data_IF_033943148526
#
_entry.id   IF_033943148526
#
_cell.length_a   1.000
_cell.length_b   1.000
_cell.length_c   1.000
_cell.angle_alpha   90.00
_cell.angle_beta   90.00
_cell.angle_gamma   90.00
#
_symmetry.space_group_name_H-M   'P 1'
#
loop_
_entity.id
_entity.type
_entity.pdbx_description
1 polymer ?
#
# COMPACT_ATOMS: atom_id res chain seq x y z
N UNK A 1 -8.49 -2.09 11.84
CA UNK A 1 -7.28 -2.16 11.17
C UNK A 1 -6.52 -3.29 11.04
N UNK A 2 -6.58 -3.46 9.72
CA UNK A 2 -5.62 -4.85 9.29
C UNK A 2 -4.27 -5.46 9.71
N UNK A 3 -3.28 -4.34 10.19
CA UNK A 3 -1.86 -3.84 10.45
C UNK A 3 -1.61 -4.26 12.14
N UNK A 4 -3.05 -3.88 12.65
CA UNK A 4 -2.83 -4.09 14.35
C UNK A 4 -3.23 -4.99 14.23
N UNK A 5 -3.87 -5.83 13.51
CA UNK A 5 -4.32 -7.66 13.97
C UNK A 5 -3.64 -8.38 13.46
N UNK A 6 -2.90 -7.86 12.41
CA UNK A 6 -1.42 -8.71 11.95
C UNK A 6 -0.22 -8.61 12.92
N UNK A 7 -0.05 -7.82 13.75
CA UNK A 7 0.87 -7.47 14.54
C UNK A 7 0.76 -8.21 16.30
N UNK A 8 -1.40 -8.54 16.30
CA UNK A 8 -1.26 -9.19 17.61
C UNK A 8 -1.39 -10.54 17.83
N UNK A 9 -1.80 -10.84 16.10
CA UNK A 9 -1.73 -12.16 15.21
C UNK A 9 -0.29 -12.73 15.54
N UNK A 10 0.91 -12.13 15.14
CA UNK A 10 2.66 -12.17 14.98
C UNK A 10 2.84 -12.67 16.59
N UNK A 11 2.30 -11.55 18.00
CA UNK A 11 2.50 -11.42 19.22
C UNK A 11 2.01 -13.18 19.65
N UNK A 12 0.79 -13.43 19.38
CA UNK A 12 0.51 -15.05 19.93
C UNK A 12 0.39 -16.07 19.11
N UNK A 13 0.22 -15.47 17.87
CA UNK A 13 1.25 -17.59 17.10
C UNK A 13 2.46 -17.64 17.44
N UNK A 14 2.26 -19.02 17.36
CA UNK A 14 3.57 -19.57 17.12
C UNK A 14 4.24 -19.85 15.64
N UNK A 15 3.98 -19.12 15.00
CA UNK A 15 4.22 -19.12 13.13
C UNK A 15 5.31 -18.18 12.23
N UNK A 16 6.01 -18.60 12.27
CA UNK A 16 7.02 -17.48 11.33
C UNK A 16 5.98 -16.04 10.99
N UNK A 17 6.90 -15.25 11.27
CA UNK A 17 6.84 -13.62 10.72
C UNK A 17 6.44 -13.53 9.69
N UNK A 18 7.25 -14.18 8.96
CA UNK A 18 6.92 -14.09 7.42
C UNK A 18 5.99 -14.94 6.53
N UNK A 19 4.77 -15.78 7.72
CA UNK A 19 3.50 -16.32 7.26
C UNK A 19 2.35 -15.16 8.10
N UNK A 20 2.78 -14.46 8.86
CA UNK A 20 1.62 -13.32 9.57
C UNK A 20 1.53 -11.85 7.96
N UNK A 21 0.55 -11.88 7.75
CA UNK A 21 0.45 -10.67 6.20
C UNK A 21 -0.70 -10.43 6.59
N UNK A 22 -0.90 -8.83 6.88
CA UNK A 22 -1.61 -7.78 6.67
C UNK A 22 -2.55 -7.73 5.20
N UNK A 23 -3.25 -7.67 4.90
CA UNK A 23 -3.61 -7.12 3.32
C UNK A 23 -3.05 -5.46 3.09
N UNK A 24 -2.78 -4.89 3.96
CA UNK A 24 -2.30 -3.39 3.91
C UNK A 24 -2.52 -2.65 3.18
N UNK A 25 -2.08 -2.06 2.45
CA UNK A 25 -2.10 -0.70 1.52
C UNK A 25 -2.40 -1.23 -0.08
N UNK A 26 -2.77 -2.72 -0.10
CA UNK A 26 -3.06 -3.35 -1.63
C UNK A 26 -4.09 -3.05 -2.21
N UNK A 27 -5.10 -2.60 -1.32
CA UNK A 27 -6.31 -2.19 -2.02
C UNK A 27 -6.57 -0.63 -2.85
N UNK A 28 -5.58 0.04 -1.48
CA UNK A 28 -5.17 1.34 -1.52
C UNK A 28 -4.12 1.70 -2.53
N UNK A 29 -3.66 0.62 -3.20
CA UNK A 29 -2.59 0.97 -4.49
C UNK A 29 -3.66 0.49 -5.29
N UNK A 30 -4.28 -0.47 -5.25
CA UNK A 30 -5.50 -0.89 -6.56
C UNK A 30 -6.49 0.24 -6.91
N UNK A 31 -6.73 0.81 -5.59
CA UNK A 31 -7.37 1.93 -5.80
C UNK A 31 -6.82 3.53 -6.30
N UNK A 32 -5.80 3.36 -6.49
CA UNK A 32 -4.21 4.76 -6.90
C UNK A 32 -4.27 4.40 -8.56
N UNK A 33 -3.87 3.45 -8.57
CA UNK A 33 -4.11 2.98 -10.47
C UNK A 33 -4.98 3.15 -10.27
N UNK A 34 -6.34 2.74 -10.21
CA UNK A 34 -7.82 3.36 -11.15
C UNK A 34 -8.22 5.01 -10.89
N UNK A 35 -7.77 5.71 -9.91
CA UNK A 35 -7.99 6.99 -10.17
C UNK A 35 -7.35 7.50 -11.18
N UNK A 36 -5.79 7.18 -11.09
CA UNK A 36 -4.73 7.76 -12.29
C UNK A 36 -5.36 6.94 -13.57
N UNK A 37 -5.80 5.65 -14.05
CA UNK A 37 -6.01 5.31 -15.25
C UNK A 37 -7.44 6.22 -15.50
N UNK A 38 -8.55 6.38 -14.74
CA UNK A 38 -9.26 6.78 -14.78
C UNK A 38 -9.12 8.58 -15.20
N UNK A 39 -8.16 9.03 -14.78
CA UNK A 39 -7.30 10.51 -15.30
C UNK A 39 -6.66 10.58 -16.30
N UNK A 40 -6.48 9.46 -16.57
CA UNK A 40 -5.22 9.66 -18.08
C UNK A 40 -6.18 9.02 -19.01
N UNK A 41 -7.34 8.10 -18.57
CA UNK A 41 -8.02 7.77 -19.77
C UNK A 41 -7.18 6.27 -20.21
N UNK A 42 -6.71 5.32 -19.57
CA UNK A 42 -5.71 4.60 -19.85
C UNK A 42 -6.08 2.93 -18.67
N UNK A 43 -5.58 2.12 -19.65
CA UNK A 43 -5.60 0.70 -18.41
C UNK A 43 -4.61 0.99 -17.44
N UNK A 44 -5.19 0.56 -16.42
CA UNK A 44 -4.46 0.50 -14.61
C UNK A 44 -3.32 -0.36 -14.73
N UNK A 45 -3.84 -1.30 -15.54
CA UNK A 45 -2.62 -2.53 -15.48
C UNK A 45 -1.37 -1.70 -16.42
N UNK A 46 -1.20 -0.46 -17.14
CA UNK A 46 -0.03 0.13 -17.52
C UNK A 46 0.49 1.32 -16.60
N UNK A 47 0.06 1.29 -15.08
CA UNK A 47 0.65 1.71 -14.48
C UNK A 47 0.95 0.88 -13.27
N UNK A 48 2.04 1.17 -12.83
CA UNK A 48 2.96 1.17 -11.99
C UNK A 48 3.08 2.00 -10.26
N UNK A 49 2.37 2.14 -9.34
CA UNK A 49 2.26 2.40 -8.79
C UNK A 49 2.39 1.58 -7.10
N UNK A 50 2.77 2.22 -5.79
CA UNK A 50 2.64 1.44 -4.68
C UNK A 50 2.44 2.94 -3.80
N UNK A 51 1.53 2.12 -2.42
CA UNK A 51 1.33 2.76 -0.94
C UNK A 51 1.88 2.08 -0.36
N UNK A 52 2.39 2.83 0.90
CA UNK A 52 3.11 2.10 1.73
C UNK A 52 2.90 2.21 2.98
N UNK A 53 3.28 2.31 4.31
CA UNK A 53 3.13 2.60 5.43
C UNK A 53 1.69 1.96 6.21
N UNK A 54 0.87 2.31 7.05
CA UNK A 54 -0.13 2.29 7.89
C UNK A 54 -0.91 1.93 6.83
N UNK A 55 -2.26 1.51 6.70
CA UNK A 55 -3.47 1.37 5.99
C UNK A 55 -4.23 2.01 6.70
N UNK A 56 -3.87 3.24 6.38
CA UNK A 56 -5.46 4.44 7.02
C UNK A 56 -5.02 5.88 6.96
N UNK A 57 -4.54 6.57 7.32
CA UNK A 57 -4.69 8.69 7.13
C UNK A 57 -3.07 8.62 6.84
N UNK A 58 -2.32 7.66 7.66
CA UNK A 58 -0.14 8.00 7.46
C UNK A 58 0.01 6.78 6.36
N UNK A 59 -0.51 6.57 5.58
CA UNK A 59 -0.71 5.80 4.00
C UNK A 59 0.35 7.02 3.68
N UNK A 60 1.77 6.26 2.47
CA UNK A 60 2.25 7.27 1.85
C UNK A 60 2.41 6.46 0.59
N UNK A 61 2.16 7.05 -0.42
CA UNK A 61 2.27 7.09 -1.48
C UNK A 61 3.44 7.62 -2.84
N UNK A 62 4.07 6.47 -3.19
CA UNK A 62 5.68 6.27 -3.89
C UNK A 62 5.19 7.08 -5.28
N UNK A 63 5.36 8.44 -4.50
CA UNK A 63 5.34 9.20 -6.61
C UNK A 63 6.64 8.85 -6.96
N UNK A 64 7.40 9.25 -6.41
CA UNK A 64 8.89 9.10 -6.79
C UNK A 64 9.31 7.60 -7.69
N UNK A 65 8.43 6.66 -7.62
CA UNK A 65 8.90 5.38 -8.18
C UNK A 65 7.38 5.24 -8.88
N UNK A 66 6.30 6.30 -9.23
CA UNK A 66 4.66 5.92 -9.63
C UNK A 66 5.29 6.12 -10.95
N UNK A 67 4.70 5.16 -12.17
CA UNK A 67 5.20 5.14 -13.73
C UNK A 67 3.93 4.81 -14.24
N UNK A 68 3.84 5.25 -15.64
CA UNK A 68 2.83 5.43 -16.33
C UNK A 68 3.53 5.02 -17.93
N UNK A 69 3.61 3.74 -18.50
CA UNK A 69 3.96 3.22 -19.35
C UNK A 69 5.76 3.02 -19.79
N UNK A 70 6.27 3.00 -18.19
CA UNK A 70 7.66 3.18 -18.23
C UNK A 70 7.85 4.84 -17.31
N UNK A 71 7.36 6.02 -17.95
CA UNK A 71 7.55 7.51 -17.71
C UNK A 71 6.92 7.71 -16.16
N UNK A 72 7.93 9.19 -16.01
CA UNK A 72 7.06 9.65 -14.43
C UNK A 72 5.62 10.50 -15.08
N UNK A 73 5.06 10.27 -13.63
CA UNK A 73 3.48 10.82 -14.11
C UNK A 73 3.13 12.14 -14.77
N UNK A 74 4.22 12.76 -14.39
CA UNK A 74 4.74 14.10 -15.03
C UNK A 74 5.23 14.08 -16.63
N UNK A 75 6.28 13.01 -16.86
CA UNK A 75 7.03 13.00 -18.21
C UNK A 75 5.28 12.55 -19.25
N UNK A 76 4.90 11.58 -18.55
CA UNK A 76 3.62 11.27 -19.26
C UNK A 76 2.47 12.07 -19.44
N UNK A 77 2.08 12.95 -18.33
CA UNK A 77 1.43 13.66 -19.11
C UNK A 77 1.66 15.20 -19.78
N UNK A 78 2.82 14.98 -20.03
CA UNK A 78 3.22 16.20 -20.95
C UNK A 78 3.31 15.80 -22.51
N UNK A 79 3.89 14.31 -22.56
CA UNK A 79 3.36 13.38 -23.81
C UNK A 79 2.09 13.53 -24.46
N UNK A 80 1.06 14.15 -23.19
CA UNK A 80 -0.72 13.74 -23.77
C UNK A 80 -0.78 15.44 -23.69
N UNK A 81 -0.21 15.89 -24.04
CA UNK A 81 -0.23 17.34 -24.01
C UNK A 81 -1.14 18.14 -22.42
N UNK A 82 -0.54 17.36 -21.54
CA UNK A 82 -1.28 17.92 -20.37
C UNK A 82 -0.28 18.50 -19.43
N UNK A 83 -0.74 19.76 -18.40
CA UNK A 83 -0.41 20.52 -17.67
C UNK A 83 -1.17 20.14 -16.06
N UNK A 84 -0.27 19.17 -15.45
CA UNK A 84 -0.72 19.05 -13.92
C UNK A 84 -1.09 19.97 -13.20
N UNK A 85 -2.11 20.10 -12.66
CA UNK A 85 -2.16 21.28 -11.52
C UNK A 85 -1.50 20.60 -10.52
N UNK A 86 -0.96 22.13 -9.74
CA UNK A 86 -0.03 22.31 -8.88
C UNK A 86 -0.28 21.37 -7.32
N UNK A 87 -1.54 20.93 -7.19
CA UNK A 87 -2.13 19.84 -6.11
C UNK A 87 -2.40 18.70 -6.42
N UNK A 88 -1.74 18.64 -7.81
CA UNK A 88 -2.52 17.14 -8.59
C UNK A 88 -2.25 15.80 -7.45
N UNK A 89 -0.72 16.33 -6.98
CA UNK A 89 0.02 14.67 -6.20
C UNK A 89 -1.39 14.94 -4.54
N UNK A 90 -1.36 15.68 -4.45
CA UNK A 90 -2.21 16.15 -2.59
C UNK A 90 -4.50 15.60 -3.21
N UNK A 91 -4.34 15.81 -4.12
CA UNK A 91 -5.53 15.68 -4.62
C UNK A 91 -5.92 14.27 -4.93
N UNK A 92 -5.01 13.70 -5.53
CA UNK A 92 -5.07 12.22 -5.32
C UNK A 92 -4.92 11.56 -4.62
N UNK A 93 -3.85 11.77 -3.33
CA UNK A 93 -3.80 11.00 -2.27
C UNK A 93 -4.85 11.19 -1.50
N UNK A 94 -5.63 12.25 -1.61
CA UNK A 94 -6.93 12.88 -0.65
C UNK A 94 -8.21 12.00 -1.49
N UNK A 95 -7.99 11.95 -2.61
CA UNK A 95 -9.26 10.96 -3.20
C UNK A 95 -9.36 9.52 -3.15
N UNK A 96 -7.70 9.00 -3.04
CA UNK A 96 -7.91 7.53 -2.41
C UNK A 96 -8.08 7.39 -1.26
N UNK A 97 -8.59 7.79 -0.18
CA UNK A 97 -8.78 8.09 1.41
C UNK A 97 -10.21 8.00 1.07
N UNK A 98 -10.62 9.26 0.39
CA UNK A 98 -11.84 9.34 0.36
C UNK A 98 -12.95 8.18 -0.33
N UNK A 99 -12.42 7.60 -1.24
CA UNK A 99 -13.15 6.30 -2.08
C UNK A 99 -13.60 5.20 -0.69
N UNK A 100 -12.60 4.90 0.22
CA UNK A 100 -13.51 3.83 0.76
C UNK A 100 -14.70 4.37 1.41
N UNK A 101 -14.77 5.58 2.15
CA UNK A 101 -15.98 6.26 2.58
C UNK A 101 -16.62 6.13 1.63
N UNK A 102 -16.84 6.62 0.47
CA UNK A 102 -17.70 7.05 -0.54
C UNK A 102 -18.56 5.60 -0.75
N UNK A 103 -17.78 4.47 -1.24
CA UNK A 103 -18.35 3.30 -1.34
C UNK A 103 -19.07 2.90 -0.35
N UNK A 104 -18.84 2.77 0.91
CA UNK A 104 -19.38 2.73 2.14
C UNK A 104 -20.65 3.27 2.22
N UNK A 105 -20.82 4.79 1.79
CA UNK A 105 -21.92 5.60 1.64
C UNK A 105 -22.97 5.19 0.89
N UNK A 106 -22.31 4.77 -0.84
CA UNK A 106 -23.16 4.13 -1.62
C UNK A 106 -23.62 2.62 -1.54
N UNK A 107 -23.06 1.56 -1.16
CA UNK A 107 -23.25 0.18 -1.28
C UNK A 107 -23.66 -0.61 0.12
N UNK A 108 -22.78 0.24 1.68
CA UNK A 108 -22.42 -0.25 2.83
C UNK A 108 -20.82 -0.70 3.01
N UNK A 109 -20.89 -1.93 3.71
CA UNK A 109 -19.45 -2.60 3.71
C UNK A 109 -18.55 -2.41 2.52
N UNK A 110 -17.00 -2.67 2.41
CA UNK A 110 -16.35 -2.82 1.41
C UNK A 110 -16.34 -3.99 0.80
N UNK A 111 -16.90 -5.40 1.14
CA UNK A 111 -17.01 -6.38 1.26
C UNK A 111 -16.20 -7.29 -0.40
N UNK A 112 -16.83 -6.34 -1.84
CA UNK A 112 -15.98 -7.09 -2.71
C UNK A 112 -14.61 -7.06 -3.16
N UNK A 113 -14.75 -5.31 -3.13
CA UNK A 113 -13.32 -5.08 -3.27
C UNK A 113 -12.12 -5.60 -2.35
N UNK A 114 -12.27 -5.64 -1.21
CA UNK A 114 -11.54 -6.36 -0.01
C UNK A 114 -11.72 -7.86 -0.48
N UNK A 115 -12.37 -8.74 -0.73
CA UNK A 115 -12.13 -9.82 -1.21
C UNK A 115 -11.65 -10.29 -2.59
N UNK A 116 -11.21 -9.40 -3.38
CA UNK A 116 -10.41 -9.26 -4.39
C UNK A 116 -9.37 -8.87 -3.99
N UNK A 117 -8.86 -7.91 -3.67
CA UNK A 117 -7.57 -7.93 -3.25
C UNK A 117 -7.31 -9.03 -2.17
N UNK A 118 -7.58 -10.17 -1.41
CA UNK A 118 -7.44 -11.04 -0.50
C UNK A 118 -6.94 -12.50 -1.68
N UNK A 119 -8.25 -12.23 -2.64
CA UNK A 119 -7.93 -13.21 -4.05
C UNK A 119 -6.98 -12.96 -4.54
N UNK A 120 -6.10 -11.53 -5.11
CA UNK A 120 -4.74 -11.49 -5.48
C UNK A 120 -3.66 -12.05 -4.40
N UNK A 121 -3.83 -12.01 -3.34
CA UNK A 121 -3.04 -12.14 -2.50
C UNK A 121 -3.13 -14.01 -2.22
N UNK A 122 -3.98 -14.45 -2.16
CA UNK A 122 -4.22 -16.05 -1.87
C UNK A 122 -3.30 -16.84 -3.51
N UNK A 123 -3.62 -15.72 -4.52
CA UNK A 123 -3.18 -16.20 -5.70
C UNK A 123 -1.84 -16.17 -5.64
N UNK A 124 -1.21 -15.41 -5.17
CA UNK A 124 -0.18 -15.14 -5.44
C UNK A 124 1.03 -16.34 -4.23
N UNK A 125 0.45 -16.56 -3.45
CA UNK A 125 0.45 -17.52 -1.72
C UNK A 125 0.51 -19.00 -2.60
N UNK A 126 -1.00 -19.28 -3.37
CA UNK A 126 -1.10 -20.73 -3.50
C UNK A 126 -0.26 -21.09 -4.79
N UNK A 127 -0.25 -20.12 -5.38
CA UNK A 127 0.53 -20.69 -6.91
C UNK A 127 1.75 -20.21 -7.59
N UNK A 128 2.74 -19.76 -5.87
CA UNK A 128 3.98 -19.55 -6.10
C UNK A 128 4.37 -18.30 -6.77
N UNK A 129 3.73 -17.11 -7.20
CA UNK A 129 3.63 -16.53 -8.50
C UNK A 129 4.97 -15.71 -8.34
N UNK A 130 5.89 -15.61 -6.77
CA UNK A 130 6.75 -14.52 -6.32
C UNK A 130 6.15 -12.70 -7.27
N UNK A 131 4.95 -12.69 -6.97
CA UNK A 131 4.43 -10.72 -6.92
C UNK A 131 4.95 -10.46 -5.50
N UNK A 132 4.94 -9.24 -6.41
CA UNK A 132 5.67 -8.35 -5.89
C UNK A 132 4.50 -7.47 -5.09
N UNK A 133 3.94 -7.22 -3.71
CA UNK A 133 3.03 -7.03 -3.52
C UNK A 133 3.14 -6.05 -2.34
N UNK A 134 2.52 -4.76 -2.01
CA UNK A 134 2.38 -4.04 -1.08
C UNK A 134 1.52 -4.56 0.35
N UNK A 135 2.05 -5.29 0.90
CA UNK A 135 1.32 -5.82 2.20
C UNK A 135 2.25 -5.96 3.49
N UNK A 136 0.95 -5.50 4.27
CA UNK A 136 1.59 -5.68 5.90
C UNK A 136 2.38 -6.67 6.20
N UNK A 137 3.52 -6.20 6.99
CA UNK A 137 3.94 -7.27 7.51
C UNK A 137 5.42 -6.74 8.48
N UNK A 138 6.16 -7.61 9.11
CA UNK A 138 6.97 -7.43 10.37
C UNK A 138 7.91 -6.48 9.64
N UNK A 139 7.92 -5.03 10.27
CA UNK A 139 9.07 -4.28 9.75
C UNK A 139 9.58 -3.93 11.54
N UNK A 140 10.97 -3.56 11.11
CA UNK A 140 11.60 -3.44 12.39
C UNK A 140 12.04 -2.11 11.97
N UNK A 141 11.48 -0.98 12.97
CA UNK A 141 11.91 0.15 12.67
C UNK A 141 13.67 0.96 12.99
N UNK A 142 14.17 2.01 12.53
CA UNK A 142 15.37 2.51 12.95
C UNK A 142 15.50 2.44 14.47
N UNK A 143 15.15 2.38 15.25
CA UNK A 143 14.94 2.51 16.79
C UNK A 143 15.13 1.43 17.43
N UNK A 144 14.70 0.33 16.82
CA UNK A 144 14.61 -1.31 16.85
C UNK A 144 13.30 -2.07 17.28
N UNK A 145 12.27 -1.21 17.20
CA UNK A 145 11.03 -1.38 17.72
C UNK A 145 10.23 -2.30 16.40
N UNK A 146 9.53 -2.90 16.91
CA UNK A 146 9.01 -3.53 15.66
C UNK A 146 7.34 -3.04 15.47
N UNK A 147 6.84 -3.24 14.30
CA UNK A 147 5.32 -2.36 13.82
C UNK A 147 5.40 -3.56 12.78
N UNK A 148 3.78 -3.74 12.13
CA UNK A 148 3.57 -3.67 10.93
C UNK A 148 3.08 -2.95 9.94
N UNK A 149 3.95 -2.74 8.89
CA UNK A 149 3.50 -2.06 7.89
C UNK A 149 3.25 -2.28 6.29
N UNK A 150 3.16 -1.55 5.64
CA UNK A 150 2.77 -1.98 4.34
C UNK A 150 4.25 -1.66 3.27
N UNK A 151 4.60 -2.58 2.47
CA UNK A 151 5.90 -2.33 2.04
C UNK A 151 5.80 -3.55 0.62
N UNK A 152 6.35 -2.82 -0.65
CA UNK A 152 6.51 -3.77 -1.75
C UNK A 152 7.37 -4.93 -1.44
N UNK A 153 7.14 -6.31 -1.44
CA UNK A 153 7.26 -7.62 -1.08
C UNK A 153 7.06 -8.39 -1.77
N UNK A 154 8.41 -9.45 -1.99
CA UNK A 154 7.88 -10.61 -2.53
C UNK A 154 6.97 -11.69 -1.82
N UNK A 155 5.86 -12.53 -2.43
CA UNK A 155 5.22 -13.08 -1.97
C UNK A 155 4.89 -14.36 -2.47
N UNK A 156 5.36 -15.47 -1.82
CA UNK A 156 5.14 -16.53 -2.50
C UNK A 156 4.43 -17.55 -1.65
N UNK A 157 4.20 -18.75 -1.89
CA UNK A 157 3.91 -20.07 -0.77
C UNK A 157 5.05 -20.20 0.59
N UNK A 158 5.78 -19.35 0.23
CA UNK A 158 6.79 -19.35 1.37
C UNK A 158 6.21 -17.61 2.76
N UNK A 159 5.29 -17.86 1.83
CA UNK A 159 5.21 -16.04 2.85
C UNK A 159 5.52 -14.86 2.08
N UNK A 160 5.95 -14.00 2.93
CA UNK A 160 6.77 -12.67 2.56
C UNK A 160 8.31 -13.56 2.27
N UNK A 161 8.70 -13.48 1.43
CA UNK A 161 10.19 -13.89 1.63
C UNK A 161 11.31 -12.66 1.05
N UNK A 162 10.65 -11.63 0.77
CA UNK A 162 12.17 -10.27 1.00
C UNK A 162 10.77 -9.51 0.82
N UNK A 163 11.38 -8.29 1.80
CA UNK A 163 10.95 -6.78 1.19
C UNK A 163 12.15 -6.41 0.21
N UNK A 164 11.45 -5.37 -0.49
CA UNK A 164 12.49 -4.46 -1.55
C UNK A 164 13.05 -3.64 -0.62
N UNK A 165 13.82 -2.97 -0.91
CA UNK A 165 14.37 -1.75 -0.38
C UNK A 165 14.06 -0.57 -1.49
N UNK A 166 13.18 0.41 -0.60
CA UNK A 166 12.58 1.26 -1.00
C UNK A 166 13.44 2.57 -1.48
N UNK A 167 13.75 3.08 -2.73
CA UNK A 167 14.49 4.17 -3.34
C UNK A 167 13.12 5.69 -3.05
N UNK A 168 13.78 5.92 -1.37
CA UNK A 168 12.67 7.14 -1.11
C UNK A 168 13.37 8.26 -1.52
N UNK A 169 12.50 9.21 -1.71
CA UNK A 169 13.29 10.69 -1.64
C UNK A 169 12.76 10.92 -0.23
N UNK A 170 13.52 12.02 0.35
CA UNK A 170 13.34 12.90 1.69
C UNK A 170 12.23 13.23 2.07
N UNK A 171 10.98 13.72 1.09
CA UNK A 171 9.76 13.46 1.77
C UNK A 171 9.38 11.92 1.98
N UNK A 172 8.97 11.06 1.10
CA UNK A 172 8.40 9.88 1.35
C UNK A 172 9.13 9.26 2.37
N UNK A 173 10.77 9.51 2.59
CA UNK A 173 10.82 8.92 4.07
C UNK A 173 10.57 9.53 5.61
N UNK A 174 10.48 10.76 5.16
CA UNK A 174 9.70 11.27 6.41
C UNK A 174 8.53 11.05 6.58
N UNK A 175 7.30 10.55 6.15
CA UNK A 175 6.47 10.43 5.84
C UNK A 175 6.30 9.17 5.76
N UNK A 176 7.04 7.80 5.70
CA UNK A 176 6.92 6.99 5.87
C UNK A 176 7.25 6.22 7.74
N UNK A 177 8.11 7.31 8.07
CA UNK A 177 8.51 7.01 9.57
C UNK A 177 7.54 7.93 10.69
N UNK A 178 6.81 9.12 9.94
CA UNK A 178 5.72 8.93 10.62
C UNK A 178 4.83 8.12 10.53
N UNK A 179 4.35 7.28 9.74
CA UNK A 179 3.60 6.04 9.50
C UNK A 179 3.60 4.82 10.26
N UNK A 180 5.28 4.67 10.60
CA UNK A 180 5.55 3.95 11.44
C UNK A 180 5.34 4.08 13.38
N UNK A 181 5.67 6.24 13.44
CA UNK A 181 5.02 6.04 14.55
C UNK A 181 3.54 6.14 15.11
N UNK A 182 2.75 6.39 13.93
CA UNK A 182 1.45 6.04 14.16
C UNK A 182 1.13 4.74 14.72
N UNK A 183 2.02 3.87 13.46
CA UNK A 183 1.47 2.51 14.18
C UNK A 183 1.61 2.07 15.58
N UNK A 184 3.24 2.62 16.08
CA UNK A 184 3.48 2.78 17.50
C UNK A 184 2.51 3.00 18.29
N UNK A 185 2.08 4.08 18.02
CA UNK A 185 1.24 4.79 19.22
C UNK A 185 0.09 4.07 19.56
N UNK A 186 -0.64 2.88 18.18
CA UNK A 186 -1.60 2.01 18.60
C UNK A 186 -1.26 0.69 18.98
N UNK A 187 0.34 0.43 18.84
CA UNK A 187 0.71 -0.78 19.49
C UNK A 187 0.34 -0.25 21.15
N UNK A 188 1.34 0.63 21.41
CA UNK A 188 1.62 1.08 23.05
C UNK A 188 0.31 1.23 23.83
N UNK A 189 -1.18 1.54 23.12
CA UNK A 189 -2.00 1.80 23.50
C UNK A 189 -2.92 0.12 23.81
N UNK A 190 -2.31 -1.43 23.45
CA UNK A 190 -2.35 -2.31 23.27
C UNK A 190 -2.44 -3.44 24.73
N UNK A 191 -0.66 -2.61 25.40
CA UNK A 191 -0.43 -2.83 26.62
C UNK A 191 -1.02 -2.28 28.18
#
# INVERSE_FOLDING_TARGET
>A
DSDILAYMTYQVATIPAANVIGLGTLLDTSRLKYILSDYFNISPQSITASIVGEHGDAQVVLWSQTRIGGLSVQDFAQTQGMTLPHDFTEVIEQRVKETAFDVWQMKGPNCFCVADAIKCLIDALCHSERRILPVSHLYQTKTGKEVYISLPSIVSHQGVEQRLPQLLNEKEHTQLYASCDVMRSYIDQLK
#
